data_IF_205239524460
#
_entry.id   IF_205239524460
#
_cell.length_a   1.000
_cell.length_b   1.000
_cell.length_c   1.000
_cell.angle_alpha   90.00
_cell.angle_beta   90.00
_cell.angle_gamma   90.00
#
_symmetry.space_group_name_H-M   'P 1'
#
loop_
_entity.id
_entity.type
_entity.pdbx_description
1 polymer ?
#
# COMPACT_ATOMS: atom_id res chain seq x y z
N UNK A 1 -10.22 -18.66 9.25
CA UNK A 1 -10.71 -17.01 9.46
C UNK A 1 -9.74 -15.93 9.25
N UNK A 2 -8.90 -16.09 10.85
CA UNK A 2 -8.24 -15.33 11.45
C UNK A 2 -6.76 -14.85 9.95
N UNK A 3 -6.27 -15.79 9.32
CA UNK A 3 -5.52 -15.53 8.57
C UNK A 3 -5.96 -14.80 7.33
N UNK A 4 -7.01 -14.97 6.84
CA UNK A 4 -7.44 -14.44 5.72
C UNK A 4 -7.76 -12.53 5.84
N UNK A 5 -8.10 -12.65 7.26
CA UNK A 5 -8.33 -11.31 8.02
C UNK A 5 -6.90 -10.18 7.85
N UNK A 6 -5.82 -11.21 8.30
CA UNK A 6 -4.50 -10.50 8.22
C UNK A 6 -4.41 -10.10 6.85
N UNK A 7 -4.37 -11.10 5.92
CA UNK A 7 -4.47 -10.93 4.38
C UNK A 7 -4.87 -9.67 3.68
N UNK A 8 -6.52 -9.93 3.99
CA UNK A 8 -7.12 -8.62 4.12
C UNK A 8 -7.14 -7.41 4.27
N UNK A 9 -6.04 -6.99 5.95
CA UNK A 9 -5.54 -5.99 6.43
C UNK A 9 -4.22 -4.99 5.70
N UNK A 10 -3.51 -6.41 5.37
CA UNK A 10 -2.25 -6.07 4.24
C UNK A 10 -2.75 -5.81 2.67
N UNK A 11 -3.64 -6.32 2.54
CA UNK A 11 -4.46 -6.22 1.10
C UNK A 11 -4.76 -4.48 0.88
N UNK A 12 -5.54 -4.32 1.69
CA UNK A 12 -6.17 -2.89 1.88
C UNK A 12 -4.57 -1.41 2.57
N UNK A 13 -3.85 -2.00 3.14
CA UNK A 13 -2.84 -1.28 3.34
C UNK A 13 -0.99 -1.21 2.06
N UNK A 14 -1.64 -2.38 1.38
CA UNK A 14 -1.12 -2.45 -0.02
C UNK A 14 -1.71 -0.96 -0.96
N UNK A 15 -3.04 -1.60 -1.10
CA UNK A 15 -3.76 -0.72 -1.85
C UNK A 15 -3.54 1.10 -1.31
N UNK A 16 -3.86 1.18 -0.39
CA UNK A 16 -3.11 2.42 0.04
C UNK A 16 -1.62 3.25 -0.18
N UNK A 17 -1.02 2.28 -0.02
CA UNK A 17 0.38 2.57 -0.56
C UNK A 17 0.70 2.82 -2.40
N UNK A 18 -0.07 1.78 -2.93
CA UNK A 18 0.07 1.71 -4.38
C UNK A 18 -0.91 3.15 -4.49
N UNK A 19 -1.87 3.42 -4.10
CA UNK A 19 -3.14 5.20 -4.48
C UNK A 19 -1.52 5.92 -4.00
N UNK A 20 -1.12 6.12 -2.49
CA UNK A 20 -0.15 7.15 -2.78
C UNK A 20 1.14 7.20 -3.56
N UNK A 21 1.61 6.22 -3.77
CA UNK A 21 3.12 6.13 -5.32
C UNK A 21 1.99 6.46 -6.20
N UNK A 22 1.06 5.83 -6.87
CA UNK A 22 0.48 6.55 -8.27
C UNK A 22 -0.17 8.00 -8.04
N UNK A 23 -0.38 8.49 -6.92
CA UNK A 23 -0.42 9.54 -7.03
C UNK A 23 0.96 10.75 -7.18
N UNK A 24 1.75 10.18 -6.65
CA UNK A 24 3.54 11.47 -6.91
C UNK A 24 3.97 10.75 -8.24
N UNK A 25 3.44 9.41 -8.92
CA UNK A 25 3.92 9.49 -10.22
C UNK A 25 3.26 10.17 -11.41
N UNK A 26 1.40 10.01 -10.97
CA UNK A 26 0.82 11.01 -11.88
C UNK A 26 1.43 12.59 -11.74
N UNK A 27 1.61 13.58 -10.51
CA UNK A 27 1.93 14.21 -10.76
C UNK A 27 3.17 14.76 -11.20
N UNK A 28 4.65 13.61 -11.08
CA UNK A 28 5.29 13.71 -11.79
C UNK A 28 5.44 13.98 -13.56
N UNK A 29 4.32 12.58 -13.92
CA UNK A 29 4.03 12.56 -15.37
C UNK A 29 3.24 14.24 -15.71
N UNK A 30 2.61 14.91 -14.88
CA UNK A 30 2.12 15.52 -15.59
C UNK A 30 3.00 17.61 -15.69
N UNK A 31 3.72 17.38 -14.45
CA UNK A 31 4.61 18.15 -14.09
C UNK A 31 5.68 18.07 -15.48
N UNK A 32 6.21 16.59 -15.78
CA UNK A 32 7.20 16.96 -16.53
C UNK A 32 7.01 17.54 -18.09
N UNK A 33 5.60 17.22 -18.33
CA UNK A 33 5.08 17.87 -19.74
C UNK A 33 5.01 19.37 -19.91
N UNK A 34 5.03 20.39 -18.34
CA UNK A 34 4.60 21.57 -18.25
C UNK A 34 5.65 22.21 -17.59
N UNK A 35 6.78 21.82 -17.01
CA UNK A 35 7.62 22.36 -16.69
C UNK A 35 8.34 23.18 -17.21
N UNK A 36 8.66 24.62 -17.29
CA UNK A 36 9.71 25.03 -17.87
C UNK A 36 11.29 25.23 -17.14
N UNK A 37 12.34 25.71 -17.76
CA UNK A 37 13.68 25.83 -16.74
C UNK A 37 13.92 26.54 -15.74
N UNK A 38 12.47 27.27 -15.87
CA UNK A 38 12.58 28.15 -14.78
C UNK A 38 11.14 28.34 -13.99
N UNK A 39 10.36 27.16 -14.03
CA UNK A 39 9.29 27.16 -13.31
C UNK A 39 8.98 25.82 -13.19
N UNK A 40 9.10 25.50 -11.88
CA UNK A 40 8.47 23.96 -11.05
C UNK A 40 7.01 23.72 -10.89
N UNK A 41 6.08 23.03 -11.64
CA UNK A 41 4.81 23.20 -11.34
C UNK A 41 4.45 21.75 -10.88
N UNK A 42 5.17 21.24 -10.51
CA UNK A 42 4.94 19.71 -9.56
C UNK A 42 3.90 19.97 -8.57
N UNK A 43 4.04 21.03 -7.30
CA UNK A 43 3.38 21.03 -6.19
C UNK A 43 1.69 21.71 -6.78
N UNK A 44 1.64 22.07 -7.75
CA UNK A 44 0.15 22.40 -8.56
C UNK A 44 -0.49 21.31 -9.09
N UNK A 45 0.29 20.63 -9.87
CA UNK A 45 0.09 18.94 -10.55
C UNK A 45 -0.10 18.09 -9.18
N UNK A 46 0.47 18.22 -8.00
CA UNK A 46 0.06 17.22 -7.25
C UNK A 46 -1.11 17.77 -6.46
N UNK A 47 -1.06 19.22 -5.95
CA UNK A 47 -3.19 19.08 -5.45
C UNK A 47 -3.60 19.00 -6.36
N UNK A 48 -3.55 19.30 -7.79
CA UNK A 48 -4.87 19.05 -8.59
C UNK A 48 -5.22 17.64 -8.73
N UNK A 49 -4.17 16.07 -8.64
CA UNK A 49 -4.45 14.86 -8.65
C UNK A 49 -4.74 14.60 -7.31
N UNK A 50 -4.67 15.40 -6.06
CA UNK A 50 -4.50 14.84 -5.12
C UNK A 50 -5.66 14.90 -4.04
N UNK A 51 -7.15 15.52 -4.64
CA UNK A 51 -8.23 15.89 -3.59
C UNK A 51 -8.73 14.63 -3.58
N UNK A 52 -9.24 14.10 -4.93
CA UNK A 52 -10.13 12.94 -4.48
C UNK A 52 -9.35 11.24 -4.32
N UNK A 53 -8.04 11.45 -4.82
CA UNK A 53 -6.97 10.36 -4.16
C UNK A 53 -6.78 9.99 -2.89
N UNK A 54 -6.60 11.29 -2.40
CA UNK A 54 -6.32 11.52 -0.87
C UNK A 54 -7.30 10.50 0.22
N UNK A 55 -8.37 11.21 0.20
CA UNK A 55 -9.87 10.50 0.81
C UNK A 55 -9.19 8.60 0.64
N UNK A 56 -9.13 8.02 -0.85
CA UNK A 56 -9.27 6.50 -0.95
C UNK A 56 -7.94 6.05 -0.26
N UNK A 57 -6.91 7.17 -0.35
CA UNK A 57 -5.49 6.26 0.34
C UNK A 57 -5.97 6.51 1.82
N UNK A 58 -6.56 7.22 2.53
CA UNK A 58 -6.98 7.16 3.64
C UNK A 58 -7.77 6.45 4.68
N UNK A 59 -8.93 6.35 3.64
CA UNK A 59 -9.89 5.30 4.37
C UNK A 59 -9.32 3.75 3.73
N UNK A 60 -8.57 3.65 2.41
CA UNK A 60 -7.92 2.22 2.59
C UNK A 60 -6.77 2.17 3.87
N UNK A 61 -6.33 2.80 4.46
CA UNK A 61 -4.84 2.79 5.23
C UNK A 61 -5.94 2.45 6.74
N UNK A 62 -6.83 3.57 6.54
CA UNK A 62 -8.05 2.99 8.01
C UNK A 62 -8.36 1.78 8.04
N UNK A 63 -8.74 1.61 6.75
CA UNK A 63 -9.91 -0.61 6.99
C UNK A 63 -8.49 -1.13 7.29
N UNK A 64 -7.21 -0.92 6.38
CA UNK A 64 -6.66 -2.02 6.91
C UNK A 64 -5.52 -1.86 8.08
N UNK A 65 -5.50 -0.66 8.64
CA UNK A 65 -4.98 -0.61 10.02
C UNK A 65 -5.70 -1.32 11.03
N UNK A 66 -7.40 -1.01 10.86
CA UNK A 66 -8.16 -1.31 11.76
C UNK A 66 -8.13 -2.65 11.97
N UNK A 67 -8.25 -3.59 10.61
CA UNK A 67 -8.14 -4.92 10.86
C UNK A 67 -6.96 -5.55 11.65
N UNK A 68 -5.89 -5.13 11.09
CA UNK A 68 -4.47 -5.32 11.47
C UNK A 68 -4.56 -4.87 13.49
N UNK A 69 -5.10 -3.75 13.28
CA UNK A 69 -5.43 -3.86 14.81
C UNK A 69 -6.34 -4.42 15.70
N UNK A 70 -7.15 -4.95 15.18
CA UNK A 70 -8.44 -6.00 15.58
C UNK A 70 -8.00 -7.66 15.93
N UNK A 71 -7.25 -7.86 15.07
CA UNK A 71 -6.13 -9.15 15.09
C UNK A 71 -4.95 -9.04 16.12
N UNK A 72 -4.29 -7.82 16.16
CA UNK A 72 -3.35 -8.21 17.54
C UNK A 72 -4.07 -8.25 18.60
N UNK A 73 -5.09 -7.24 18.90
CA UNK A 73 -5.79 -7.31 20.14
C UNK A 73 -6.46 -8.72 20.31
N UNK A 74 -6.73 -9.70 19.54
CA UNK A 74 -7.13 -11.20 19.63
C UNK A 74 -5.76 -11.90 19.46
N UNK A 75 -4.53 -11.26 20.07
CA UNK A 75 -3.44 -12.51 20.36
C UNK A 75 -2.83 -12.79 19.18
N UNK A 76 -2.90 -12.55 17.62
CA UNK A 76 -3.07 -13.37 16.54
C UNK A 76 -1.56 -13.32 16.18
N UNK A 77 -0.61 -14.04 16.15
CA UNK A 77 0.93 -14.10 15.71
C UNK A 77 0.37 -14.29 13.93
N UNK A 78 1.34 -12.97 13.09
CA UNK A 78 0.94 -13.10 11.94
C UNK A 78 1.15 -14.12 11.27
N UNK A 79 0.19 -14.74 10.04
CA UNK A 79 0.95 -15.98 9.27
C UNK A 79 1.80 -15.81 8.12
N UNK A 80 3.20 -15.62 9.02
CA UNK A 80 4.63 -15.88 8.81
C UNK A 80 4.67 -17.75 8.61
N UNK A 81 4.01 -17.62 7.05
CA UNK A 81 4.17 -19.29 6.90
C UNK A 81 5.75 -20.00 6.92
N UNK A 82 6.01 -20.80 7.58
CA UNK A 82 7.51 -20.56 7.97
C UNK A 82 7.28 -21.60 6.94
N UNK A 83 8.97 -21.40 5.73
CA UNK A 83 8.98 -22.50 4.82
C UNK A 83 9.13 -24.06 5.38
N UNK A 84 8.75 -24.48 5.18
CA UNK A 84 9.34 -25.95 5.21
C UNK A 84 10.31 -26.27 4.91
N UNK A 85 11.33 -26.92 5.08
CA UNK A 85 12.37 -27.31 5.05
C UNK A 85 12.24 -28.45 4.07
N UNK A 86 12.47 -28.35 2.67
CA UNK A 86 12.28 -29.22 1.93
C UNK A 86 13.40 -30.72 2.26
N UNK A 87 12.64 -32.03 2.96
CA UNK A 87 13.42 -32.73 3.43
C UNK A 87 13.88 -33.15 2.27
N UNK A 88 15.45 -33.12 1.40
CA UNK A 88 16.34 -33.74 0.65
C UNK A 88 16.09 -35.00 1.12
N UNK A 89 15.47 -35.82 0.37
CA UNK A 89 15.34 -37.13 0.35
C UNK A 89 16.47 -37.63 -0.21
N UNK A 90 17.53 -38.40 0.40
CA UNK A 90 18.97 -38.89 -0.29
C UNK A 90 18.97 -40.34 -1.12
N UNK A 91 17.46 -40.48 -1.00
CA UNK A 91 17.28 -41.53 -2.49
C UNK A 91 16.92 -41.56 -3.47
N UNK A 92 17.19 -40.22 -3.96
CA UNK A 92 16.53 -40.29 -5.42
C UNK A 92 17.81 -39.40 -6.68
#
# INVERSE_FOLDING_TARGET
>A
MKQIKAFVGCFFIAVSAFLYATKHITAAIISSIINRPDVNYYEGAYKLVGFGINFWIIISLLVGVAIIISLLTQGVAFPFKKKQPIEENPHQ
#
